data_IF_730923452696
#
_entry.id   IF_730923452696
#
_cell.length_a   1.000
_cell.length_b   1.000
_cell.length_c   1.000
_cell.angle_alpha   90.00
_cell.angle_beta   90.00
_cell.angle_gamma   90.00
#
_symmetry.space_group_name_H-M   'P 1'
#
loop_
_entity.id
_entity.type
_entity.pdbx_description
1 polymer ?
#
# COMPACT_ATOMS: atom_id res chain seq x y z
N UNK A 1 25.23 5.52 -4.13
CA UNK A 1 24.24 5.96 -4.06
C UNK A 1 22.74 5.42 -4.29
N UNK A 2 21.46 5.21 -3.03
CA UNK A 2 20.48 4.28 -3.92
C UNK A 2 20.24 4.32 -4.89
N UNK A 3 19.15 3.24 -5.52
CA UNK A 3 18.62 3.19 -6.90
C UNK A 3 17.68 3.02 -6.72
N UNK A 4 16.46 3.58 -7.90
CA UNK A 4 15.35 2.47 -7.61
C UNK A 4 14.58 2.68 -8.74
N UNK A 5 14.28 1.49 -8.76
CA UNK A 5 13.47 0.84 -9.77
C UNK A 5 11.56 0.65 -10.23
N UNK A 6 10.80 1.11 -11.01
CA UNK A 6 9.66 0.84 -10.93
C UNK A 6 9.37 -0.65 -10.33
N UNK A 7 8.31 -0.92 -9.41
CA UNK A 7 7.66 -2.22 -9.06
C UNK A 7 6.90 -2.21 -9.84
N UNK A 8 5.67 -1.82 -9.04
CA UNK A 8 4.28 -1.65 -9.81
C UNK A 8 3.70 -0.13 -9.48
N UNK A 9 2.53 -0.33 -10.70
CA UNK A 9 1.78 0.39 -10.51
C UNK A 9 0.53 0.21 -10.22
N UNK A 10 -0.17 0.91 -9.14
CA UNK A 10 -1.58 0.33 -8.37
C UNK A 10 -2.63 1.46 -8.49
N UNK A 11 -4.33 0.59 -9.20
CA UNK A 11 -4.98 1.78 -9.26
C UNK A 11 -6.25 0.78 -8.50
N UNK A 12 -6.60 1.73 -7.32
CA UNK A 12 -7.71 1.12 -6.61
C UNK A 12 -8.64 2.09 -6.40
N UNK A 13 -9.80 1.67 -5.87
CA UNK A 13 -10.95 2.10 -5.18
C UNK A 13 -11.05 2.28 -4.05
N UNK A 14 -11.12 3.00 -3.33
CA UNK A 14 -11.03 3.38 -1.94
C UNK A 14 -12.62 3.14 -1.50
N UNK A 15 -12.55 2.56 -0.32
CA UNK A 15 -13.81 2.59 0.73
C UNK A 15 -13.65 3.35 2.30
N UNK A 16 -13.98 4.59 2.59
CA UNK A 16 -14.05 5.33 3.55
C UNK A 16 -15.00 4.79 4.90
N UNK A 17 -14.27 4.08 6.14
CA UNK A 17 -15.50 4.04 6.93
C UNK A 17 -14.74 4.29 8.34
N UNK A 18 -15.24 5.41 8.82
CA UNK A 18 -15.35 6.13 10.11
C UNK A 18 -15.28 5.31 11.12
N UNK A 19 -14.30 5.04 12.03
CA UNK A 19 -14.36 4.14 13.67
C UNK A 19 -14.52 5.48 14.43
N UNK A 20 -13.97 6.58 14.36
CA UNK A 20 -14.14 7.74 15.05
C UNK A 20 -12.75 8.22 16.00
N UNK A 21 -13.29 9.05 16.65
CA UNK A 21 -12.15 9.78 17.93
C UNK A 21 -11.24 9.34 18.59
N UNK A 22 -9.68 9.19 18.26
CA UNK A 22 -8.93 9.11 19.26
C UNK A 22 -8.43 9.77 19.90
N UNK A 23 -7.14 9.81 21.22
CA UNK A 23 -6.78 11.09 21.63
C UNK A 23 -5.49 11.28 20.77
N UNK A 24 -5.32 10.76 19.69
CA UNK A 24 -4.54 11.05 18.52
C UNK A 24 -5.12 11.18 17.73
N UNK A 25 -6.01 11.86 16.75
CA UNK A 25 -7.04 11.71 15.80
C UNK A 25 -7.66 10.55 15.50
N UNK A 26 -8.74 11.27 14.39
CA UNK A 26 -9.99 10.53 13.82
C UNK A 26 -9.27 9.38 13.05
N UNK A 27 -9.84 7.85 13.19
CA UNK A 27 -9.77 6.53 12.98
C UNK A 27 -10.81 6.02 11.95
N UNK A 28 -9.92 6.35 10.68
CA UNK A 28 -11.03 6.02 9.41
C UNK A 28 -10.12 4.16 8.76
N UNK A 29 -10.81 3.21 8.77
CA UNK A 29 -10.51 2.26 8.34
C UNK A 29 -10.75 2.27 6.34
N UNK A 30 -9.79 2.36 5.97
CA UNK A 30 -10.01 2.45 4.44
C UNK A 30 -9.96 0.88 3.49
N UNK A 31 -10.72 -0.18 3.32
CA UNK A 31 -10.91 -0.56 2.84
C UNK A 31 -10.35 -0.55 0.83
N UNK A 32 -9.65 -1.03 0.23
CA UNK A 32 -9.83 -0.65 -0.84
C UNK A 32 -9.52 -2.54 -1.92
N UNK A 33 -10.16 -1.95 -3.23
CA UNK A 33 -9.60 -3.24 -3.82
C UNK A 33 -9.14 -2.48 -5.41
N UNK A 34 -8.65 -2.78 -6.37
CA UNK A 34 -8.40 -2.72 -7.26
C UNK A 34 -7.10 -3.53 -8.42
N UNK A 35 -6.42 -2.78 -9.15
CA UNK A 35 -5.49 -3.89 -10.09
C UNK A 35 -3.86 -3.25 -10.06
N UNK A 36 -3.06 -4.13 -10.18
CA UNK A 36 -1.64 -3.73 -10.44
C UNK A 36 -1.21 -4.07 -11.44
N UNK A 37 -0.17 -2.98 -12.33
CA UNK A 37 0.72 -3.40 -13.29
C UNK A 37 2.19 -3.55 -13.41
N UNK A 38 2.68 -4.45 -13.69
CA UNK A 38 4.42 -3.93 -13.48
C UNK A 38 5.59 -4.30 -14.75
N UNK A 39 6.08 -3.82 -14.84
CA UNK A 39 7.28 -4.40 -15.98
C UNK A 39 7.90 -5.87 -15.45
N UNK A 40 7.36 -6.33 -14.30
CA UNK A 40 7.88 -7.60 -13.88
C UNK A 40 7.11 -9.44 -14.13
N UNK A 41 6.08 -8.65 -14.65
CA UNK A 41 4.66 -9.95 -15.01
C UNK A 41 3.76 -8.94 -16.20
N UNK A 42 3.16 -9.97 -17.06
CA UNK A 42 2.52 -9.57 -18.10
C UNK A 42 1.10 -9.53 -17.31
N UNK A 43 0.11 -8.95 -18.12
CA UNK A 43 -1.68 -8.22 -17.55
C UNK A 43 -1.28 -8.07 -16.11
N UNK A 44 -2.80 -7.43 -15.56
CA UNK A 44 -2.91 -6.73 -14.22
C UNK A 44 -3.18 -8.11 -13.10
N UNK A 45 -2.83 -7.93 -11.93
CA UNK A 45 -3.12 -8.82 -10.73
C UNK A 45 -3.62 -7.91 -9.61
N UNK A 46 -4.82 -8.74 -9.57
CA UNK A 46 -5.66 -8.37 -8.55
C UNK A 46 -5.31 -7.61 -6.98
N UNK A 47 -5.75 -6.46 -6.23
CA UNK A 47 -4.90 -5.91 -5.54
C UNK A 47 -6.09 -5.59 -3.99
N UNK A 48 -5.54 -6.38 -3.39
CA UNK A 48 -6.98 -5.67 -2.14
C UNK A 48 -6.55 -5.65 -0.15
N UNK A 49 -6.69 -4.90 0.15
CA UNK A 49 -6.37 -4.80 1.43
C UNK A 49 -7.04 -3.68 2.30
N UNK A 50 -6.56 -3.15 3.34
CA UNK A 50 -7.27 -2.47 4.15
C UNK A 50 -6.00 -1.24 4.34
N UNK A 51 -6.41 0.31 4.56
CA UNK A 51 -5.67 1.18 4.94
C UNK A 51 -5.93 1.32 6.53
N UNK A 52 -5.44 1.63 7.77
CA UNK A 52 -5.23 1.44 8.51
C UNK A 52 -5.15 3.17 9.19
N UNK A 53 -6.41 4.22 8.58
CA UNK A 53 -5.58 5.37 8.34
C UNK A 53 -5.73 6.66 9.88
N UNK A 54 -5.19 6.88 10.24
CA UNK A 54 -5.42 8.17 11.64
C UNK A 54 -4.59 9.61 10.77
N UNK A 55 -6.28 10.40 11.17
CA UNK A 55 -6.31 11.49 10.29
C UNK A 55 -6.23 12.66 11.34
N UNK A 56 -4.84 13.24 11.89
CA UNK A 56 -4.15 14.06 12.57
C UNK A 56 -5.03 15.68 12.28
N UNK A 57 -4.54 16.20 13.84
CA UNK A 57 -5.40 16.92 14.08
C UNK A 57 -5.02 18.72 12.89
N UNK A 58 -3.57 18.49 12.73
CA UNK A 58 -2.93 19.30 11.59
C UNK A 58 -3.37 18.72 10.34
N UNK A 59 -4.37 17.97 10.10
CA UNK A 59 -4.28 17.63 8.93
C UNK A 59 -3.79 16.17 8.25
N UNK A 60 -2.47 15.98 8.62
CA UNK A 60 -1.84 14.86 7.96
C UNK A 60 -2.71 13.48 8.68
N UNK A 61 -2.52 12.70 6.80
CA UNK A 61 -3.03 11.40 7.92
C UNK A 61 -1.79 10.24 7.68
N UNK A 62 -2.15 9.81 9.02
CA UNK A 62 -0.69 8.36 9.15
C UNK A 62 -1.20 7.45 8.43
N UNK A 63 -0.82 6.54 7.58
CA UNK A 63 -1.25 5.14 6.72
C UNK A 63 -0.27 4.21 7.51
N UNK A 64 -1.18 2.66 7.53
CA UNK A 64 -0.65 1.75 8.24
C UNK A 64 -1.92 0.73 7.58
N UNK A 65 -1.17 0.13 6.02
CA UNK A 65 -1.37 -0.46 5.16
C UNK A 65 -1.37 -2.29 5.21
N UNK A 66 -2.46 -2.74 5.33
CA UNK A 66 -1.63 -4.59 5.32
C UNK A 66 -3.00 -4.61 4.05
N UNK A 67 -1.90 -5.45 2.68
CA UNK A 67 -2.64 -5.50 1.89
C UNK A 67 -1.97 -6.64 0.75
N UNK A 68 -2.66 -7.50 0.05
CA UNK A 68 -2.24 -8.27 -1.31
C UNK A 68 -2.18 -7.49 -2.52
N UNK A 69 -1.19 -8.32 -3.43
CA UNK A 69 -1.50 -8.43 -4.79
C UNK A 69 -1.04 -9.61 -5.60
N UNK A 70 -2.13 -10.24 -6.52
CA UNK A 70 -2.31 -11.58 -7.14
C UNK A 70 -2.91 -12.45 -5.82
N UNK A 71 -3.18 -13.83 -6.43
CA UNK A 71 -3.65 -14.25 -5.84
C UNK A 71 -3.18 -16.40 -6.13
N UNK A 72 -3.80 -16.93 -5.55
CA UNK A 72 -3.07 -18.30 -5.32
C UNK A 72 -1.42 -18.08 -4.71
N UNK A 73 -0.91 -19.11 -5.66
CA UNK A 73 0.11 -19.30 -5.90
C UNK A 73 1.25 -17.86 -6.02
N UNK A 74 0.89 -17.19 -7.08
CA UNK A 74 1.21 -15.68 -7.15
C UNK A 74 1.01 -14.28 -6.08
N UNK A 75 0.82 -14.83 -4.74
CA UNK A 75 0.54 -13.69 -4.01
C UNK A 75 1.10 -13.01 -3.84
N UNK A 76 1.58 -11.81 -3.39
CA UNK A 76 2.56 -10.79 -2.67
C UNK A 76 1.82 -10.17 -1.37
N UNK A 77 2.10 -10.87 -0.26
CA UNK A 77 1.42 -10.09 1.10
C UNK A 77 2.41 -8.62 0.98
N UNK A 78 2.06 -7.81 1.39
CA UNK A 78 2.86 -6.24 1.57
C UNK A 78 2.19 -5.69 2.86
N UNK A 79 3.06 -5.14 3.99
CA UNK A 79 2.27 -4.07 4.55
C UNK A 79 3.20 -2.93 4.24
N UNK A 80 2.53 -1.92 4.16
CA UNK A 80 3.49 -0.42 4.13
C UNK A 80 2.99 0.34 5.27
N UNK A 81 3.99 2.04 5.73
CA UNK A 81 3.38 2.90 6.70
C UNK A 81 4.17 4.10 5.63
N UNK A 82 2.99 5.14 6.20
CA UNK A 82 3.66 6.22 5.11
C UNK A 82 2.61 7.80 6.07
N UNK A 83 2.82 8.54 5.20
CA UNK A 83 2.19 9.94 5.48
C UNK A 83 0.97 10.67 3.95
N UNK A 84 0.07 10.61 4.62
CA UNK A 84 -0.83 11.45 3.39
C UNK A 84 -0.75 13.43 4.25
N UNK A 85 -0.23 14.33 3.03
CA UNK A 85 -0.77 15.93 3.09
C UNK A 85 -0.35 16.60 2.34
N UNK A 86 -0.35 17.46 2.34
CA UNK A 86 0.05 18.54 1.04
C UNK A 86 0.83 18.09 -0.35
N UNK A 87 1.89 17.08 0.56
CA UNK A 87 3.00 17.11 -0.48
C UNK A 87 2.20 15.94 -1.37
N UNK A 88 1.46 15.06 -1.02
CA UNK A 88 0.96 13.76 -1.73
C UNK A 88 1.38 12.44 -0.53
N UNK A 89 1.04 11.41 -1.04
CA UNK A 89 1.49 10.05 -0.71
C UNK A 89 2.89 9.93 0.06
N UNK A 90 3.66 9.38 0.44
CA UNK A 90 4.75 9.20 0.67
C UNK A 90 4.65 7.42 1.60
N UNK A 91 5.02 6.66 1.32
CA UNK A 91 4.97 4.99 1.77
C UNK A 91 6.64 4.55 1.75
N UNK A 92 6.53 3.31 2.56
CA UNK A 92 7.33 2.62 3.03
C UNK A 92 7.05 1.12 3.12
N UNK A 93 7.09 0.13 2.15
CA UNK A 93 6.75 -1.02 1.57
C UNK A 93 7.82 -2.13 2.37
N UNK A 94 7.14 -3.32 2.88
CA UNK A 94 7.68 -4.44 3.01
C UNK A 94 7.20 -5.65 2.71
N UNK A 95 7.76 -6.68 2.02
CA UNK A 95 6.93 -7.64 1.26
C UNK A 95 6.57 -9.20 2.33
N UNK A 96 6.17 -10.12 1.83
CA UNK A 96 5.86 -11.42 1.77
C UNK A 96 5.53 -12.24 1.09
N UNK A 97 6.04 -13.22 0.13
CA UNK A 97 5.82 -14.33 -0.51
C UNK A 97 6.21 -15.12 -0.26
N UNK A 98 5.58 -16.20 -1.17
CA UNK A 98 6.17 -18.06 -1.16
C UNK A 98 6.48 -18.23 -2.44
N UNK A 99 5.99 -17.03 -3.85
CA UNK A 99 6.26 -17.54 -4.63
C UNK A 99 7.24 -17.37 -5.29
N UNK A 100 8.38 -18.27 -5.96
CA UNK A 100 9.56 -18.12 -6.30
C UNK A 100 9.71 -17.05 -7.38
N UNK A 101 8.61 -17.06 -8.41
CA UNK A 101 8.93 -15.66 -9.12
C UNK A 101 9.49 -14.00 -8.53
N UNK A 102 8.64 -14.03 -7.49
CA UNK A 102 9.02 -13.06 -6.65
C UNK A 102 9.85 -12.90 -4.96
N UNK A 103 10.15 -13.59 -4.58
CA UNK A 103 11.30 -14.35 -3.67
C UNK A 103 12.09 -13.24 -3.10
N UNK A 104 12.79 -12.40 -4.27
CA UNK A 104 13.47 -11.46 -4.02
C UNK A 104 12.80 -10.00 -2.90
N UNK A 105 11.40 -10.09 -3.51
CA UNK A 105 10.90 -9.26 -2.60
C UNK A 105 10.57 -9.25 -1.34
N UNK A 106 10.84 -10.35 -0.44
CA UNK A 106 10.90 -10.81 0.46
C UNK A 106 12.25 -9.91 1.59
N UNK A 107 13.11 -9.42 0.76
CA UNK A 107 14.21 -9.00 1.26
C UNK A 107 14.70 -7.42 0.24
N UNK A 108 13.70 -7.32 0.09
CA UNK A 108 13.64 -5.82 -0.50
C UNK A 108 12.74 -4.96 0.35
N UNK A 109 13.16 -3.30 0.25
CA UNK A 109 12.02 -2.12 0.85
C UNK A 109 11.99 -1.39 -0.33
N UNK A 110 10.55 -1.36 -0.75
CA UNK A 110 9.79 -0.56 -1.75
C UNK A 110 9.76 0.95 -1.20
N UNK A 111 9.63 1.85 -2.06
CA UNK A 111 8.70 3.42 -1.63
C UNK A 111 7.35 3.73 -2.41
N UNK A 112 6.60 4.06 -1.76
CA UNK A 112 5.50 4.41 -3.08
C UNK A 112 5.23 6.21 -2.51
N UNK A 113 4.84 6.76 -4.09
CA UNK A 113 5.02 8.17 -4.15
C UNK A 113 3.34 8.23 -5.25
N UNK A 114 2.48 8.70 -4.34
CA UNK A 114 0.82 8.47 -4.87
C UNK A 114 0.14 9.76 -4.77
N UNK A 115 -1.04 9.82 -5.32
CA UNK A 115 -1.70 11.17 -5.40
C UNK A 115 -3.77 10.36 -5.13
N UNK A 116 -4.23 10.97 -4.52
CA UNK A 116 -5.50 10.66 -3.96
C UNK A 116 -6.71 11.58 -4.70
#
# INVERSE_FOLDING_TARGET
MPELELLMSVDATLRFVPVGATPAGNRVDVPFEGTATSPRWEGELAVSGVDYALIRGDGTVALDIRARVGEGERVIWYSATGRSGPDGIREVFTFETACEEFADLNAAVAVALGTQ
#
